data_IF_946395650985
#
_entry.id   IF_946395650985
#
_cell.length_a   1.000
_cell.length_b   1.000
_cell.length_c   1.000
_cell.angle_alpha   90.00
_cell.angle_beta   90.00
_cell.angle_gamma   90.00
#
_symmetry.space_group_name_H-M   'P 1'
#
loop_
_entity.id
_entity.type
_entity.pdbx_description
1 polymer ?
#
# COMPACT_ATOMS: atom_id res chain seq x y z
N UNK A 1 33.47 4.68 22.06
CA UNK A 1 32.05 4.90 21.20
C UNK A 1 31.87 4.24 20.79
N UNK A 2 30.97 2.88 20.60
CA UNK A 2 30.63 1.81 20.21
C UNK A 2 29.34 2.28 19.12
N UNK A 3 29.57 2.72 17.89
CA UNK A 3 28.29 2.99 17.08
C UNK A 3 28.40 1.38 16.39
N UNK A 4 26.96 1.19 16.51
CA UNK A 4 26.24 0.10 16.43
C UNK A 4 25.75 0.20 14.88
N UNK A 5 26.80 -0.64 14.06
CA UNK A 5 26.55 -1.05 12.56
C UNK A 5 25.18 -1.03 12.23
N UNK A 6 24.85 -0.06 11.45
CA UNK A 6 23.36 -0.51 10.69
C UNK A 6 23.73 0.18 9.34
N UNK A 7 22.52 -0.15 8.36
CA UNK A 7 22.40 0.28 7.00
C UNK A 7 21.71 1.48 7.06
N UNK A 8 20.27 1.08 7.62
CA UNK A 8 19.08 2.31 7.78
C UNK A 8 18.77 2.63 8.85
N UNK A 9 18.62 4.46 8.75
CA UNK A 9 18.14 5.36 9.83
C UNK A 9 16.94 5.64 9.30
N UNK A 10 16.11 6.04 10.53
CA UNK A 10 15.13 6.77 10.09
C UNK A 10 15.75 8.23 9.48
N UNK A 11 14.80 9.29 8.97
CA UNK A 11 15.06 10.31 8.60
C UNK A 11 15.62 11.55 9.72
N UNK A 12 15.88 12.29 9.60
CA UNK A 12 16.25 13.70 10.71
C UNK A 12 14.90 14.38 11.34
N UNK A 13 14.17 14.02 10.77
CA UNK A 13 12.93 15.05 10.95
C UNK A 13 11.67 13.74 10.65
N UNK A 14 11.47 13.05 11.52
CA UNK A 14 10.34 11.49 11.55
C UNK A 14 8.86 12.21 11.45
N UNK A 15 8.31 12.48 10.72
CA UNK A 15 6.68 12.30 10.85
C UNK A 15 6.19 11.18 12.51
N UNK A 16 5.64 12.35 13.30
CA UNK A 16 5.30 11.27 14.73
C UNK A 16 3.20 12.18 14.29
N UNK A 17 2.94 10.46 14.99
CA UNK A 17 1.46 10.48 15.11
C UNK A 17 1.25 10.07 16.42
N UNK A 18 0.09 10.60 16.66
CA UNK A 18 -1.03 10.67 18.05
C UNK A 18 -1.01 9.14 18.20
N UNK A 19 -1.31 8.65 19.26
CA UNK A 19 -1.51 7.46 19.88
C UNK A 19 -2.73 6.53 19.36
N UNK A 20 -3.09 5.46 18.91
CA UNK A 20 -4.17 4.95 18.45
C UNK A 20 -4.94 5.26 19.72
N UNK A 21 -4.72 4.73 20.98
CA UNK A 21 -5.48 5.61 21.79
C UNK A 21 -6.09 6.65 22.01
N UNK A 22 -5.81 7.35 21.16
CA UNK A 22 -6.22 9.53 21.74
C UNK A 22 -7.22 9.33 20.06
N UNK A 23 -7.58 8.63 19.29
CA UNK A 23 -7.90 8.48 17.57
C UNK A 23 -8.76 7.12 17.66
N UNK A 24 -10.06 7.32 16.96
CA UNK A 24 -10.76 6.47 16.16
C UNK A 24 -10.54 5.77 15.33
N UNK A 25 -9.56 5.91 14.43
CA UNK A 25 -8.71 5.66 13.68
C UNK A 25 -7.88 6.35 12.64
N UNK A 26 -7.11 5.49 12.01
CA UNK A 26 -5.92 6.36 11.29
C UNK A 26 -5.92 5.77 9.87
N UNK A 27 -5.49 6.25 9.08
CA UNK A 27 -5.03 6.06 7.36
C UNK A 27 -3.94 6.62 7.00
N UNK A 28 -3.09 6.13 6.37
CA UNK A 28 -2.12 6.60 5.36
C UNK A 28 -2.52 6.89 4.04
N UNK A 29 -2.12 7.68 3.40
CA UNK A 29 -2.53 8.57 1.84
C UNK A 29 -1.53 8.46 1.85
N UNK A 30 -1.36 7.44 0.41
CA UNK A 30 0.52 7.06 -0.02
C UNK A 30 0.49 7.84 -0.95
N UNK A 31 -0.46 8.89 -1.84
CA UNK A 31 -0.92 9.32 -3.09
C UNK A 31 -0.35 10.94 -2.84
N UNK A 32 -0.20 11.31 -1.25
CA UNK A 32 0.46 12.79 -0.74
C UNK A 32 1.14 12.15 0.22
N UNK A 33 1.61 11.45 0.77
CA UNK A 33 2.41 10.64 1.86
C UNK A 33 2.11 11.67 2.96
N UNK A 34 0.50 11.56 3.31
CA UNK A 34 -0.26 12.16 4.49
C UNK A 34 -0.44 10.73 5.43
N UNK A 35 -0.74 11.02 6.95
CA UNK A 35 -1.65 10.56 7.69
C UNK A 35 -2.49 11.36 8.03
N UNK A 36 -3.74 10.26 8.24
CA UNK A 36 -5.14 11.31 8.45
C UNK A 36 -5.28 10.33 9.83
N UNK A 37 -6.11 11.17 11.03
CA UNK A 37 -5.98 11.09 12.24
C UNK A 37 -7.49 11.33 12.38
N UNK A 38 -8.46 10.57 12.85
CA UNK A 38 -10.02 10.80 12.78
C UNK A 38 -10.45 10.73 14.15
N UNK A 39 -10.92 11.72 14.60
CA UNK A 39 -10.95 11.78 16.24
C UNK A 39 -12.96 12.15 16.65
N UNK A 40 -13.30 12.17 17.64
CA UNK A 40 -14.00 12.95 18.10
C UNK A 40 -15.62 12.59 17.63
N UNK A 41 -15.87 11.10 17.59
CA UNK A 41 -17.38 10.58 16.67
C UNK A 41 -17.28 11.03 14.92
N UNK A 42 -15.83 10.54 14.28
CA UNK A 42 -15.66 10.34 13.12
C UNK A 42 -15.63 11.70 12.23
N UNK A 43 -15.49 12.75 13.05
CA UNK A 43 -15.45 14.45 12.33
C UNK A 43 -14.09 15.27 12.26
N UNK A 44 -13.89 15.47 13.61
CA UNK A 44 -12.72 15.98 13.02
C UNK A 44 -11.41 15.26 12.60
N UNK A 45 -10.64 15.28 12.03
CA UNK A 45 -9.43 15.05 11.26
C UNK A 45 -8.38 15.69 11.44
N UNK A 46 -7.10 15.29 11.95
CA UNK A 46 -6.01 15.78 12.05
C UNK A 46 -4.94 15.29 10.72
N UNK A 47 -4.62 15.99 9.68
CA UNK A 47 -3.83 16.17 8.72
C UNK A 47 -2.47 16.16 8.72
N UNK A 48 -1.79 14.99 9.00
CA UNK A 48 0.02 15.02 9.44
C UNK A 48 0.74 14.87 7.82
N UNK A 49 1.56 15.60 7.54
CA UNK A 49 2.00 15.44 6.37
C UNK A 49 3.74 14.98 6.63
N UNK A 50 4.64 15.38 5.74
CA UNK A 50 6.30 15.00 5.77
C UNK A 50 6.71 16.19 6.36
N UNK A 51 6.20 17.25 6.24
CA UNK A 51 6.26 18.72 6.38
C UNK A 51 5.51 19.58 7.67
N UNK A 52 5.54 19.96 8.38
CA UNK A 52 4.71 20.59 8.98
C UNK A 52 3.66 21.59 8.90
N UNK A 53 4.04 22.38 7.56
CA UNK A 53 3.07 22.71 6.78
C UNK A 53 2.40 22.19 5.75
N UNK A 54 1.86 21.04 5.69
CA UNK A 54 1.17 20.20 5.18
C UNK A 54 0.53 19.12 6.20
N UNK A 55 0.72 19.37 7.55
CA UNK A 55 -0.21 19.55 8.84
C UNK A 55 -1.07 20.23 9.16
N UNK A 56 -2.52 19.85 9.14
CA UNK A 56 -3.59 20.38 9.05
C UNK A 56 -4.75 19.83 9.79
N UNK A 57 -6.09 20.35 9.76
CA UNK A 57 -6.98 20.01 10.98
C UNK A 57 -8.06 20.51 9.97
N UNK A 58 -9.42 19.26 9.66
CA UNK A 58 -10.52 19.59 9.07
C UNK A 58 -11.57 18.93 9.43
N UNK A 59 -12.65 19.34 9.28
CA UNK A 59 -14.22 18.80 9.86
C UNK A 59 -14.91 17.91 8.65
N UNK A 60 -15.01 17.13 9.21
CA UNK A 60 -15.65 16.15 7.92
C UNK A 60 -17.37 16.36 8.13
N UNK A 61 -18.24 15.89 7.53
CA UNK A 61 -19.96 15.91 7.68
C UNK A 61 -19.85 14.29 8.67
N UNK A 62 -20.96 14.43 9.94
CA UNK A 62 -21.10 13.65 10.59
C UNK A 62 -22.01 12.77 10.20
N UNK A 63 -21.24 11.59 9.37
CA UNK A 63 -21.68 10.52 8.94
C UNK A 63 -21.49 8.81 9.05
N UNK A 64 -20.92 8.95 10.54
CA UNK A 64 -20.41 7.35 11.10
C UNK A 64 -19.50 7.59 10.75
N UNK A 65 -19.16 5.84 10.69
CA UNK A 65 -17.66 5.50 10.52
C UNK A 65 -16.96 5.83 9.31
N UNK A 66 -15.41 6.09 9.72
CA UNK A 66 -14.47 5.77 8.27
C UNK A 66 -13.75 4.69 8.26
N UNK A 67 -14.16 3.89 6.46
CA UNK A 67 -12.99 3.13 6.44
C UNK A 67 -12.37 3.49 5.52
N UNK A 68 -11.95 4.46 4.81
CA UNK A 68 -11.15 4.69 3.78
C UNK A 68 -11.06 6.47 3.96
N UNK A 69 -9.98 7.37 4.02
CA UNK A 69 -10.18 8.93 3.54
C UNK A 69 -8.89 8.90 3.07
N UNK A 70 -9.12 10.20 2.33
CA UNK A 70 -6.68 10.45 1.46
C UNK A 70 -7.84 12.10 0.21
N UNK A 71 -6.66 12.59 0.52
CA UNK A 71 -7.03 13.90 -1.06
C UNK A 71 -6.16 13.09 -1.82
N UNK A 72 -7.26 14.03 -3.33
CA UNK A 72 -6.81 13.37 -4.15
C UNK A 72 -5.31 14.68 -4.86
N UNK A 73 -4.44 14.27 -5.77
CA UNK A 73 -3.38 14.77 -4.83
C UNK A 73 -2.87 16.27 -6.70
N UNK A 74 -4.15 16.01 -7.35
CA UNK A 74 -4.18 17.42 -7.98
C UNK A 74 -5.06 18.80 -7.48
N UNK A 75 -5.17 20.03 -8.16
CA UNK A 75 -5.73 21.36 -7.94
C UNK A 75 -7.10 21.17 -8.53
N UNK A 76 -8.22 21.76 -8.14
CA UNK A 76 -8.48 21.75 -6.29
C UNK A 76 -8.33 20.32 -5.37
N UNK A 77 -7.55 20.36 -4.07
CA UNK A 77 -7.95 19.08 -3.60
C UNK A 77 -8.93 18.40 -3.32
N UNK A 78 -9.41 17.32 -3.78
CA UNK A 78 -10.75 16.49 -3.33
C UNK A 78 -10.72 15.66 -1.99
N UNK A 79 -11.24 16.05 -0.98
CA UNK A 79 -11.65 14.77 -0.23
C UNK A 79 -12.15 13.54 -0.40
N UNK A 80 -11.85 12.44 -0.76
CA UNK A 80 -12.46 11.26 -0.53
C UNK A 80 -12.61 10.74 0.71
N UNK A 81 -13.99 9.91 1.00
CA UNK A 81 -14.43 9.12 2.10
C UNK A 81 -15.28 8.23 1.62
N UNK A 82 -14.64 6.79 1.75
CA UNK A 82 -15.29 5.90 2.00
C UNK A 82 -15.90 5.01 3.49
N UNK A 83 -17.57 5.49 3.43
CA UNK A 83 -18.29 5.16 5.05
C UNK A 83 -18.86 3.92 4.62
N UNK A 84 -19.39 3.36 3.61
CA UNK A 84 -20.21 2.55 2.93
C UNK A 84 -19.38 1.28 2.14
N UNK A 85 -19.10 0.32 2.47
CA UNK A 85 -18.79 -0.91 1.17
C UNK A 85 -19.42 -0.64 0.05
N UNK A 86 -19.94 0.31 -0.41
CA UNK A 86 -21.01 0.08 -1.64
C UNK A 86 -20.97 1.87 -2.40
N UNK A 87 -20.19 2.82 -1.63
CA UNK A 87 -19.91 3.86 -2.30
C UNK A 87 -18.75 4.81 -1.61
N UNK A 88 -18.53 5.43 -2.65
CA UNK A 88 -17.42 6.43 -2.52
C UNK A 88 -17.40 8.37 -2.41
N UNK A 89 -17.96 8.88 -1.18
CA UNK A 89 -17.82 10.34 -1.62
C UNK A 89 -16.90 11.05 -1.68
N UNK A 90 -17.22 12.22 -1.87
CA UNK A 90 -16.33 13.57 -3.02
C UNK A 90 -16.14 14.53 -2.23
N UNK A 91 -15.69 15.40 -1.36
CA UNK A 91 -15.91 16.47 -1.01
C UNK A 91 -15.39 17.51 -1.11
N UNK A 92 -15.23 18.49 -1.74
CA UNK A 92 -14.66 19.63 -2.21
C UNK A 92 -14.84 20.45 -0.74
N UNK A 93 -13.57 20.27 0.14
CA UNK A 93 -13.84 21.21 1.77
C UNK A 93 -13.05 22.55 1.17
N UNK A 94 -12.77 23.06 0.09
CA UNK A 94 -11.89 24.05 0.03
C UNK A 94 -12.58 25.27 -0.69
N UNK A 95 -13.87 24.91 -0.92
CA UNK A 95 -14.54 25.78 -2.08
C UNK A 95 -15.78 26.10 -1.04
N UNK A 96 -16.05 27.37 -1.01
CA UNK A 96 -17.16 28.13 -0.52
C UNK A 96 -18.10 27.20 -0.71
N UNK A 97 -18.49 26.99 -2.00
CA UNK A 97 -19.52 25.77 -2.66
C UNK A 97 -18.91 24.31 -2.35
N UNK A 98 -19.12 24.21 -0.86
CA UNK A 98 -18.78 23.15 -0.50
C UNK A 98 -19.59 21.98 -1.45
N UNK A 99 -19.21 21.31 -2.66
CA UNK A 99 -19.92 20.62 -3.40
C UNK A 99 -19.64 18.89 -3.10
N UNK A 100 -20.47 18.29 -2.48
CA UNK A 100 -20.61 17.15 -2.09
C UNK A 100 -21.03 16.22 -3.37
N UNK A 101 -20.65 15.26 -3.58
CA UNK A 101 -20.91 14.40 -4.43
C UNK A 101 -20.64 12.77 -4.19
N UNK A 102 -21.54 11.64 -4.09
CA UNK A 102 -21.55 10.82 -4.02
C UNK A 102 -21.62 9.40 -5.58
N UNK A 103 -20.19 8.38 -5.30
CA UNK A 103 -20.44 7.79 -6.21
C UNK A 103 -21.33 6.64 -5.85
N UNK A 104 -21.73 5.74 -6.06
CA UNK A 104 -22.97 4.67 -5.49
C UNK A 104 -22.29 3.75 -6.63
N UNK A 105 -22.09 2.64 -6.18
CA UNK A 105 -21.96 1.64 -6.85
C UNK A 105 -23.05 1.32 -8.31
N UNK A 106 -23.12 0.80 -9.08
CA UNK A 106 -24.18 0.27 -10.06
C UNK A 106 -24.99 -0.73 -9.58
N UNK A 107 -24.16 -2.11 -9.29
CA UNK A 107 -24.64 -3.03 -8.33
C UNK A 107 -24.39 -3.16 -7.00
N UNK A 108 -24.91 -2.24 -6.33
CA UNK A 108 -24.82 -2.19 -4.62
C UNK A 108 -24.98 -3.42 -3.82
N UNK A 109 -25.91 -4.62 -4.65
CA UNK A 109 -26.67 -5.77 -3.63
C UNK A 109 -25.28 -6.72 -4.13
N UNK A 110 -24.63 -6.76 -5.13
CA UNK A 110 -23.37 -7.84 -5.04
C UNK A 110 -22.22 -7.37 -4.98
N UNK A 111 -22.10 -6.22 -4.73
CA UNK A 111 -20.53 -5.48 -4.88
C UNK A 111 -19.81 -4.64 -3.98
N UNK A 112 -18.85 -5.02 -3.45
CA UNK A 112 -18.14 -3.86 -2.57
C UNK A 112 -17.08 -3.33 -2.97
N UNK A 113 -16.96 -1.90 -2.92
CA UNK A 113 -15.93 -1.52 -3.13
C UNK A 113 -13.76 -1.76 -2.44
N UNK A 114 -13.32 -2.28 -2.67
CA UNK A 114 -12.23 -2.97 -2.52
C UNK A 114 -10.82 -1.54 -2.19
N UNK A 115 -11.52 -0.67 -3.44
CA UNK A 115 -10.27 0.53 -3.19
C UNK A 115 -10.52 2.28 -4.35
N UNK A 116 -10.47 2.75 -3.84
CA UNK A 116 -10.26 3.73 -5.45
C UNK A 116 -8.87 4.39 -5.11
N UNK A 117 -8.40 4.94 -6.69
CA UNK A 117 -7.11 5.68 -6.73
C UNK A 117 -7.35 6.61 -8.05
N UNK A 118 -6.47 8.27 -7.33
CA UNK A 118 -6.62 9.02 -8.66
C UNK A 118 -5.65 9.04 -9.58
N UNK A 119 -5.18 9.13 -10.36
CA UNK A 119 -4.54 9.29 -11.69
C UNK A 119 -4.63 10.07 -12.32
N UNK A 120 -3.74 11.03 -12.92
CA UNK A 120 -3.48 12.37 -13.60
C UNK A 120 -4.09 13.30 -12.96
N UNK A 121 -3.18 13.55 -11.67
CA UNK A 121 -3.99 15.18 -11.10
C UNK A 121 -5.26 15.18 -10.97
N UNK A 122 -6.04 13.97 -10.34
CA UNK A 122 -7.72 14.37 -10.48
C UNK A 122 -8.53 14.29 -11.90
N UNK A 123 -7.93 14.33 -13.03
CA UNK A 123 -8.92 13.68 -14.40
C UNK A 123 -9.18 12.19 -14.16
N UNK A 124 -8.68 11.48 -13.39
CA UNK A 124 -9.15 10.09 -13.62
C UNK A 124 -9.31 9.35 -11.98
N UNK A 125 -10.17 9.02 -12.23
CA UNK A 125 -10.20 8.16 -10.98
C UNK A 125 -10.29 6.37 -11.50
N UNK A 126 -10.19 5.91 -10.58
CA UNK A 126 -10.04 4.28 -10.72
C UNK A 126 -10.90 3.84 -9.87
N UNK A 127 -11.85 2.83 -9.76
CA UNK A 127 -12.33 2.58 -8.79
C UNK A 127 -13.02 1.18 -8.95
N UNK A 128 -12.00 0.18 -7.86
CA UNK A 128 -12.25 -0.94 -8.11
C UNK A 128 -13.07 -1.95 -6.61
N UNK A 129 -13.68 -2.71 -7.44
CA UNK A 129 -14.89 -3.47 -6.72
C UNK A 129 -14.61 -4.57 -6.48
N UNK A 130 -15.47 -5.74 -5.60
CA UNK A 130 -15.41 -6.99 -5.90
C UNK A 130 -15.78 -7.23 -7.33
N UNK A 131 -15.79 -6.92 -8.09
CA UNK A 131 -16.85 -7.17 -9.57
C UNK A 131 -16.38 -6.78 -10.74
N UNK A 132 -15.29 -5.84 -10.30
CA UNK A 132 -14.72 -4.98 -11.81
C UNK A 132 -13.87 -3.93 -11.06
N UNK A 133 -12.60 -3.81 -12.57
CA UNK A 133 -12.29 -2.21 -12.31
C UNK A 133 -12.69 -1.34 -13.48
N UNK A 134 -13.03 -0.31 -12.58
CA UNK A 134 -13.36 1.31 -13.64
C UNK A 134 -12.98 2.20 -13.72
N UNK A 135 -13.12 2.45 -14.79
CA UNK A 135 -12.47 4.24 -14.78
C UNK A 135 -12.83 5.32 -15.20
N UNK A 136 -13.05 6.19 -14.25
CA UNK A 136 -13.92 7.74 -14.76
C UNK A 136 -12.99 8.42 -14.82
N UNK A 137 -13.80 9.57 -15.73
CA UNK A 137 -13.64 10.52 -16.13
C UNK A 137 -13.77 11.45 -14.95
N UNK A 138 -13.28 12.42 -14.36
CA UNK A 138 -13.45 13.16 -13.41
C UNK A 138 -13.33 14.81 -13.78
N UNK A 139 -13.93 16.07 -13.44
CA UNK A 139 -14.67 17.14 -13.53
C UNK A 139 -14.13 17.35 -12.26
N UNK A 140 -12.89 18.26 -11.46
CA UNK A 140 -12.84 18.49 -10.48
C UNK A 140 -13.40 20.12 -9.62
N UNK A 141 -13.41 20.38 -10.85
CA UNK A 141 -14.32 21.66 -9.91
C UNK A 141 -15.22 21.51 -10.20
N UNK A 142 -16.58 20.78 -11.05
CA UNK A 142 -17.80 20.49 -11.45
C UNK A 142 -18.32 18.84 -10.80
N UNK A 143 -17.16 18.68 -10.05
CA UNK A 143 -17.51 17.42 -9.29
C UNK A 143 -18.08 15.92 -9.39
N UNK A 144 -17.75 15.90 -10.85
CA UNK A 144 -18.73 14.99 -11.85
C UNK A 144 -18.21 13.89 -12.39
N UNK A 145 -18.44 13.01 -12.41
CA UNK A 145 -17.52 11.23 -12.68
C UNK A 145 -18.32 10.70 -13.80
N UNK A 146 -17.70 10.58 -15.13
CA UNK A 146 -18.00 9.40 -16.02
C UNK A 146 -17.52 8.41 -16.31
N UNK A 147 -18.14 7.12 -16.42
CA UNK A 147 -17.17 5.96 -16.53
C UNK A 147 -17.10 5.86 -18.05
N UNK A 148 -15.71 5.63 -18.10
CA UNK A 148 -15.15 5.92 -19.23
C UNK A 148 -14.96 3.95 -19.65
N UNK A 149 -14.54 3.44 -18.71
CA UNK A 149 -14.01 1.98 -19.07
C UNK A 149 -14.31 0.91 -18.05
N UNK A 150 -14.72 -0.22 -18.30
CA UNK A 150 -14.94 -0.98 -16.69
C UNK A 150 -14.56 -2.60 -17.65
N UNK A 151 -13.59 -3.52 -16.31
CA UNK A 151 -13.73 -4.65 -16.88
C UNK A 151 -13.93 -5.54 -15.93
N UNK A 152 -14.80 -6.26 -15.89
CA UNK A 152 -14.92 -7.33 -15.35
C UNK A 152 -14.50 -8.22 -14.58
N UNK A 153 -13.94 -8.00 -13.69
CA UNK A 153 -13.06 -9.44 -13.18
C UNK A 153 -14.07 -9.39 -11.63
N UNK A 154 -13.99 -11.29 -11.22
CA UNK A 154 -14.19 -10.99 -9.66
C UNK A 154 -12.94 -11.20 -8.64
N UNK A 155 -12.54 -9.78 -7.84
CA UNK A 155 -11.72 -9.20 -7.32
C UNK A 155 -11.58 -9.60 -6.45
N UNK A 156 -10.58 -10.41 -5.43
CA UNK A 156 -10.34 -10.40 -3.97
C UNK A 156 -9.98 -9.07 -3.37
N UNK A 157 -8.57 -8.74 -3.58
CA UNK A 157 -8.05 -7.37 -3.48
C UNK A 157 -7.10 -7.03 -4.26
N UNK A 158 -6.77 -5.77 -4.21
CA UNK A 158 -6.06 -4.92 -5.31
C UNK A 158 -4.92 -4.07 -4.47
N UNK A 159 -4.14 -3.54 -5.23
CA UNK A 159 -2.93 -2.60 -4.87
C UNK A 159 -2.55 -1.78 -5.72
N UNK A 160 -1.74 -0.56 -5.58
CA UNK A 160 -1.73 0.42 -6.67
C UNK A 160 0.03 1.35 -6.15
N UNK A 161 0.49 0.95 -7.21
CA UNK A 161 1.57 2.16 -7.18
C UNK A 161 1.39 3.16 -7.69
N UNK A 162 1.10 4.64 -7.01
CA UNK A 162 0.92 5.69 -6.99
C UNK A 162 2.39 6.32 -7.97
N UNK A 163 3.62 5.90 -7.53
CA UNK A 163 4.32 6.58 -8.35
C UNK A 163 4.56 5.60 -9.62
N UNK A 164 4.41 4.93 -10.38
CA UNK A 164 4.78 3.57 -11.68
C UNK A 164 2.91 4.01 -12.07
N UNK A 165 2.06 4.39 -11.32
CA UNK A 165 1.02 4.30 -12.26
C UNK A 165 0.37 2.56 -12.94
N UNK A 166 0.64 1.98 -11.68
CA UNK A 166 0.51 0.36 -11.92
C UNK A 166 -0.55 -0.52 -10.56
N UNK A 167 -1.67 -0.81 -11.28
CA UNK A 167 -2.98 -1.48 -10.32
C UNK A 167 -2.65 -2.95 -10.70
N UNK A 168 -2.29 -3.61 -9.65
CA UNK A 168 -2.21 -5.50 -9.67
C UNK A 168 -3.66 -5.35 -8.98
N UNK A 169 -5.13 -6.33 -9.32
CA UNK A 169 -5.74 -6.98 -9.02
C UNK A 169 -5.48 -8.60 -8.49
N UNK A 170 -5.54 -9.28 -7.52
CA UNK A 170 -5.97 -10.94 -7.27
C UNK A 170 -7.35 -11.56 -7.63
N UNK A 171 -7.61 -12.09 -8.91
CA UNK A 171 -8.72 -13.01 -9.10
C UNK A 171 -9.60 -13.53 -7.78
N UNK A 172 -10.63 -13.76 -7.46
CA UNK A 172 -10.90 -14.79 -6.91
C UNK A 172 -11.06 -16.05 -7.37
N UNK A 173 -10.38 -17.28 -7.38
CA UNK A 173 -10.35 -18.64 -7.95
C UNK A 173 -9.62 -19.65 -7.15
N UNK A 174 -9.61 -21.21 -7.99
CA UNK A 174 -9.01 -22.02 -7.42
C UNK A 174 -7.35 -21.52 -6.94
N UNK A 175 -7.11 -20.75 -7.98
CA UNK A 175 -5.49 -20.24 -7.91
C UNK A 175 -5.23 -18.78 -8.52
N UNK A 176 -4.71 -17.99 -7.45
CA UNK A 176 -4.10 -16.90 -7.23
C UNK A 176 -4.08 -16.63 -8.35
N UNK A 177 -4.45 -15.81 -10.04
CA UNK A 177 -4.35 -15.10 -10.54
C UNK A 177 -4.33 -13.39 -10.58
N UNK A 178 -3.44 -12.79 -11.03
CA UNK A 178 -2.79 -11.40 -10.59
C UNK A 178 -3.38 -11.07 -11.82
N UNK A 179 -3.93 -9.48 -12.81
CA UNK A 179 -4.44 -9.00 -13.19
C UNK A 179 -3.48 -7.34 -13.51
N UNK A 180 -2.40 -7.34 -13.97
CA UNK A 180 -2.07 -5.84 -14.00
C UNK A 180 -2.86 -5.17 -15.05
N UNK A 181 -2.81 -3.66 -14.62
CA UNK A 181 -3.02 -2.72 -15.02
C UNK A 181 -2.01 -1.78 -14.91
N UNK A 182 -2.01 -0.88 -16.10
CA UNK A 182 -1.27 0.20 -16.87
C UNK A 182 -1.82 1.39 -16.91
N UNK A 183 -1.24 2.42 -16.41
CA UNK A 183 -2.08 3.66 -16.88
C UNK A 183 -1.09 4.79 -17.24
N UNK A 184 -1.20 5.03 -18.38
CA UNK A 184 -0.35 6.47 -19.14
C UNK A 184 -1.27 7.19 -20.03
N UNK A 185 -0.97 8.87 -19.77
CA UNK A 185 -0.80 9.47 -19.74
C UNK A 185 -0.45 10.01 -21.70
N UNK A 186 -1.43 10.72 -22.44
CA UNK A 186 -1.39 10.80 -24.07
C UNK A 186 -1.25 9.73 -24.49
N UNK A 187 -1.30 8.29 -24.30
CA UNK A 187 -1.76 7.12 -25.03
C UNK A 187 -3.09 7.45 -25.68
N UNK A 188 -3.51 6.39 -26.47
CA UNK A 188 -4.81 6.35 -27.43
C UNK A 188 -5.80 5.53 -26.15
N UNK A 189 -4.96 4.63 -25.10
CA UNK A 189 -5.85 3.79 -24.32
C UNK A 189 -5.17 4.53 -22.84
N UNK A 190 -5.56 5.35 -21.94
CA UNK A 190 -5.67 5.83 -20.74
C UNK A 190 -4.97 4.31 -20.12
N UNK A 191 -5.75 3.87 -19.84
CA UNK A 191 -5.71 2.68 -18.60
C UNK A 191 -5.56 0.90 -20.00
N UNK A 192 -4.41 0.33 -19.52
CA UNK A 192 -3.99 -0.60 -20.67
C UNK A 192 -4.07 -2.06 -19.43
N UNK A 193 -5.01 -2.81 -19.82
CA UNK A 193 -4.70 -4.43 -18.88
C UNK A 193 -3.75 -5.24 -19.31
N UNK A 194 -2.55 -5.21 -18.64
CA UNK A 194 -1.98 -6.33 -19.15
C UNK A 194 -2.04 -7.94 -18.91
N UNK A 195 -1.47 -8.91 -19.09
CA UNK A 195 -1.68 -10.29 -19.40
C UNK A 195 -1.30 -10.31 -18.14
N UNK A 196 -2.24 -11.30 -17.83
CA UNK A 196 -2.46 -12.25 -16.18
C UNK A 196 -1.67 -13.04 -16.38
N UNK A 197 -1.23 -13.00 -15.13
CA UNK A 197 -0.39 -14.59 -14.58
C UNK A 197 -0.65 -15.00 -13.32
N UNK A 198 -0.44 -16.29 -13.53
CA UNK A 198 -0.72 -17.17 -12.21
C UNK A 198 0.44 -17.20 -11.21
N UNK A 199 0.17 -16.89 -9.41
CA UNK A 199 1.44 -17.46 -8.83
C UNK A 199 1.12 -18.87 -8.66
N UNK A 200 2.15 -19.39 -8.66
CA UNK A 200 2.05 -20.82 -8.07
C UNK A 200 1.89 -20.80 -6.17
N UNK A 201 1.90 -21.47 -5.59
CA UNK A 201 1.60 -21.38 -4.24
C UNK A 201 1.93 -22.78 -3.91
N UNK A 202 2.85 -22.87 -2.51
CA UNK A 202 3.29 -24.40 -2.02
C UNK A 202 2.30 -24.64 -1.50
N UNK A 203 2.04 -26.08 -1.71
CA UNK A 203 1.06 -27.22 -1.07
C UNK A 203 0.69 -26.82 -0.19
N UNK A 204 -0.04 -26.75 0.50
CA UNK A 204 -0.53 -26.85 2.02
C UNK A 204 -1.34 -27.95 2.72
N UNK A 205 -0.98 -28.43 3.53
CA UNK A 205 -1.54 -29.60 3.91
C UNK A 205 -3.12 -29.09 4.75
N UNK A 206 -3.44 -28.66 5.38
CA UNK A 206 -4.45 -28.25 6.05
C UNK A 206 -5.52 -27.20 5.69
N UNK A 207 -5.06 -26.40 4.49
CA UNK A 207 -5.85 -25.45 3.29
C UNK A 207 -5.39 -25.00 2.30
N UNK A 208 -6.58 -24.74 1.41
CA UNK A 208 -6.04 -24.03 -0.17
C UNK A 208 -5.18 -23.24 0.38
N UNK A 209 -4.08 -23.07 -0.55
CA UNK A 209 -3.32 -21.50 -0.24
C UNK A 209 -3.42 -20.36 -0.53
N UNK A 210 -3.87 -19.08 -0.02
CA UNK A 210 -4.41 -18.42 -0.65
C UNK A 210 -3.15 -17.35 -0.29
N UNK A 211 -3.14 -16.25 -1.60
CA UNK A 211 -2.75 -15.12 -1.55
C UNK A 211 -3.25 -13.98 -1.26
N UNK A 212 -2.39 -13.41 0.06
CA UNK A 212 -2.65 -12.25 0.49
C UNK A 212 -2.36 -10.77 -0.39
N UNK A 213 -3.07 -9.78 0.31
CA UNK A 213 -2.76 -8.63 -0.29
C UNK A 213 -1.26 -8.16 0.70
N UNK A 214 -1.35 -8.12 1.88
CA UNK A 214 0.05 -8.44 2.37
C UNK A 214 1.26 -8.76 1.56
N UNK A 215 0.93 -10.33 0.83
CA UNK A 215 2.04 -10.78 0.58
C UNK A 215 2.62 -10.02 -0.23
N UNK A 216 1.93 -9.16 -1.43
CA UNK A 216 2.02 -8.76 -2.65
C UNK A 216 3.17 -6.92 -2.60
N UNK A 217 3.62 -6.77 -3.29
CA UNK A 217 4.10 -5.29 -3.69
C UNK A 217 4.47 -5.05 -5.02
N UNK A 218 4.09 -4.20 -5.54
CA UNK A 218 4.59 -3.70 -6.88
C UNK A 218 5.91 -2.61 -6.27
N UNK A 219 6.83 -3.19 -7.01
CA UNK A 219 8.37 -2.23 -6.60
C UNK A 219 9.07 -1.84 -8.21
N UNK A 220 9.71 -0.89 -7.90
CA UNK A 220 10.32 -0.73 -9.50
C UNK A 220 12.45 -0.57 -8.94
N UNK A 221 13.04 -1.26 -9.87
CA UNK A 221 14.54 -1.78 -9.57
C UNK A 221 15.08 -1.83 -10.83
N UNK A 222 15.83 -0.17 -10.97
CA UNK A 222 16.54 -0.67 -12.03
C UNK A 222 15.69 -0.12 -12.95
N UNK A 223 14.45 0.74 -13.08
CA UNK A 223 13.93 1.42 -14.41
C UNK A 223 12.68 0.17 -14.50
N UNK A 224 12.46 -0.96 -14.14
CA UNK A 224 11.76 -1.92 -14.27
C UNK A 224 10.98 -2.64 -13.48
N UNK A 225 9.52 -2.93 -13.62
CA UNK A 225 8.90 -2.72 -13.03
C UNK A 225 8.66 -4.24 -12.54
N UNK A 226 8.53 -4.55 -11.02
CA UNK A 226 7.80 -6.08 -11.22
C UNK A 226 6.92 -5.81 -9.70
N UNK A 227 6.45 -6.91 -9.99
CA UNK A 227 5.51 -7.71 -8.88
C UNK A 227 5.85 -8.25 -7.67
N UNK A 228 6.13 -7.92 -6.69
CA UNK A 228 7.16 -9.00 -5.49
C UNK A 228 6.16 -9.83 -4.79
N UNK A 229 6.21 -11.09 -5.00
CA UNK A 229 5.30 -12.25 -3.94
C UNK A 229 6.37 -12.73 -2.90
N UNK A 230 6.05 -12.61 -1.84
CA UNK A 230 6.67 -13.49 -0.91
C UNK A 230 5.64 -14.28 -0.11
N UNK A 231 7.15 -15.44 0.04
CA UNK A 231 6.66 -16.82 0.48
C UNK A 231 7.17 -17.11 1.56
N UNK A 232 6.33 -17.60 2.40
CA UNK A 232 6.48 -18.01 3.35
C UNK A 232 6.44 -19.96 3.40
N UNK A 233 7.53 -20.41 3.30
CA UNK A 233 7.51 -21.56 3.33
C UNK A 233 7.19 -22.31 4.76
N UNK A 234 6.30 -23.24 4.87
CA UNK A 234 5.40 -23.71 6.12
C UNK A 234 6.59 -24.81 6.45
N UNK A 235 7.57 -25.32 5.39
CA UNK A 235 8.39 -26.90 5.33
C UNK A 235 9.51 -26.46 6.54
N UNK A 236 9.70 -27.09 7.28
CA UNK A 236 10.67 -27.13 8.07
C UNK A 236 11.90 -26.96 7.76
N UNK A 237 12.91 -26.27 7.96
CA UNK A 237 14.14 -25.49 7.38
C UNK A 237 14.20 -24.92 5.96
N UNK A 238 12.86 -24.32 5.42
CA UNK A 238 13.23 -23.66 4.42
C UNK A 238 12.48 -22.39 4.83
N UNK A 239 13.75 -21.10 4.25
CA UNK A 239 13.42 -20.12 4.95
C UNK A 239 11.63 -19.39 3.62
N UNK A 240 11.87 -18.09 4.40
CA UNK A 240 11.04 -17.26 3.21
C UNK A 240 11.43 -17.36 1.92
N UNK A 241 10.90 -16.71 0.81
CA UNK A 241 11.68 -16.33 -0.22
C UNK A 241 10.49 -15.01 -0.88
N UNK A 242 10.85 -14.58 -1.61
CA UNK A 242 10.22 -13.26 -2.30
C UNK A 242 11.01 -13.61 -4.10
N UNK A 243 9.59 -13.75 -4.63
CA UNK A 243 9.95 -13.70 -5.96
C UNK A 243 9.22 -12.49 -6.61
N UNK A 244 10.04 -12.33 -8.15
CA UNK A 244 10.04 -10.72 -8.50
C UNK A 244 9.64 -10.79 -9.84
N UNK A 245 8.34 -10.65 -9.96
CA UNK A 245 7.37 -10.97 -11.47
C UNK A 245 8.02 -10.11 -12.20
N UNK A 246 8.80 -9.70 -13.35
CA UNK A 246 8.96 -8.52 -14.04
C UNK A 246 7.81 -8.13 -15.03
N UNK A 247 7.18 -7.27 -14.84
CA UNK A 247 5.82 -6.45 -15.49
C UNK A 247 6.26 -6.14 -17.17
N UNK A 248 5.57 -7.26 -17.73
CA UNK A 248 6.03 -7.01 -19.47
C UNK A 248 4.36 -6.44 -20.27
N UNK A 249 4.74 -6.10 -21.49
CA UNK A 249 3.79 -5.19 -22.19
C UNK A 249 3.10 -6.19 -22.76
N UNK A 250 3.95 -7.01 -23.73
CA UNK A 250 3.44 -7.54 -24.67
C UNK A 250 3.35 -9.24 -24.13
N UNK A 251 3.72 -9.59 -23.12
CA UNK A 251 3.72 -11.11 -22.66
C UNK A 251 3.25 -11.32 -20.98
N UNK A 252 2.79 -11.91 -20.84
CA UNK A 252 2.42 -12.31 -19.16
C UNK A 252 3.89 -11.70 -18.74
N UNK A 253 3.64 -12.02 -17.05
CA UNK A 253 4.92 -11.76 -16.46
C UNK A 253 6.25 -12.91 -16.34
N UNK A 254 6.87 -12.24 -16.28
CA UNK A 254 8.08 -13.20 -16.55
C UNK A 254 8.75 -13.48 -15.01
N UNK A 255 8.52 -14.27 -14.56
CA UNK A 255 9.29 -14.54 -12.68
C UNK A 255 10.99 -14.81 -13.16
N UNK A 256 11.83 -13.69 -12.81
CA UNK A 256 12.86 -12.99 -13.04
C UNK A 256 13.82 -13.45 -11.88
N UNK A 257 13.66 -13.09 -10.70
CA UNK A 257 14.32 -13.54 -9.81
C UNK A 257 13.76 -13.60 -8.70
N UNK A 258 14.80 -14.16 -7.53
CA UNK A 258 13.99 -14.83 -6.32
C UNK A 258 15.21 -14.37 -5.00
N UNK A 259 14.57 -13.93 -4.11
CA UNK A 259 15.50 -13.52 -2.64
C UNK A 259 14.98 -14.37 -1.67
N UNK A 260 16.39 -15.07 -1.63
CA UNK A 260 16.68 -16.04 -0.10
C UNK A 260 16.60 -15.36 0.82
N UNK A 261 15.62 -15.15 1.85
CA UNK A 261 15.41 -14.97 3.36
C UNK A 261 16.16 -15.66 4.15
N UNK A 262 16.04 -16.96 4.23
CA UNK A 262 16.90 -18.22 4.66
C UNK A 262 16.19 -18.05 6.18
N UNK A 263 15.44 -17.13 6.17
CA UNK A 263 14.55 -17.34 7.31
C UNK A 263 13.36 -17.05 7.65
N UNK A 264 12.76 -17.84 8.62
CA UNK A 264 10.89 -17.72 8.73
C UNK A 264 10.78 -16.44 9.79
N UNK A 265 9.14 -16.14 9.36
CA UNK A 265 8.66 -15.01 10.43
C UNK A 265 8.04 -14.04 9.38
N UNK A 266 7.64 -12.60 10.01
CA UNK A 266 6.76 -12.16 9.29
C UNK A 266 7.77 -10.88 9.16
N UNK A 267 8.05 -10.81 7.55
CA UNK A 267 8.88 -9.75 7.17
C UNK A 267 7.82 -8.24 6.47
N UNK A 268 8.51 -7.51 6.46
CA UNK A 268 8.51 -6.28 5.20
C UNK A 268 8.93 -5.75 4.51
N UNK A 269 8.47 -5.16 3.07
CA UNK A 269 9.30 -5.23 1.99
C UNK A 269 9.67 -3.83 1.88
N UNK A 270 10.67 -3.28 1.47
CA UNK A 270 10.68 -1.63 0.79
C UNK A 270 12.44 -1.81 -0.23
N UNK A 271 11.92 -0.17 -1.04
CA UNK A 271 12.53 -0.68 -1.88
C UNK A 271 13.53 0.95 -1.39
N UNK A 272 15.04 0.77 -1.69
CA UNK A 272 15.82 2.23 -0.89
C UNK A 272 17.10 2.20 -2.47
N UNK A 273 17.23 3.23 -3.20
CA UNK A 273 17.77 3.29 -4.39
C UNK A 273 18.28 1.71 -4.77
N UNK A 274 17.40 0.89 -5.61
CA UNK A 274 17.06 0.13 -5.80
C UNK A 274 17.92 -1.33 -5.05
N UNK A 275 17.74 -1.60 -3.99
CA UNK A 275 17.74 -1.99 -3.34
C UNK A 275 16.88 -2.49 -2.57
N UNK A 276 16.54 -4.14 -2.57
CA UNK A 276 15.46 -4.36 -2.07
C UNK A 276 15.94 -4.35 -0.26
N UNK A 277 14.75 -4.27 0.30
CA UNK A 277 15.29 -4.36 1.98
C UNK A 277 14.10 -5.34 2.54
N UNK A 278 14.75 -6.24 3.08
CA UNK A 278 13.53 -7.50 3.62
C UNK A 278 13.66 -7.35 5.58
N UNK A 279 13.00 -6.62 5.85
CA UNK A 279 12.82 -6.15 7.78
C UNK A 279 12.58 -7.72 7.94
N UNK A 280 12.91 -8.05 8.91
CA UNK A 280 12.54 -9.61 9.79
C UNK A 280 11.78 -8.27 11.14
N UNK A 281 10.35 -8.11 11.31
CA UNK A 281 9.88 -7.94 12.33
C UNK A 281 10.29 -8.33 13.30
N UNK A 282 9.82 -9.88 14.12
CA UNK A 282 10.69 -10.37 15.10
C UNK A 282 12.03 -10.19 15.42
N UNK A 283 12.50 -10.40 14.49
CA UNK A 283 14.03 -10.42 14.75
C UNK A 283 14.64 -8.51 15.29
N UNK A 284 14.07 -7.78 14.36
CA UNK A 284 14.37 -6.29 14.18
C UNK A 284 15.74 -5.93 13.17
N UNK A 285 15.93 -7.27 12.61
CA UNK A 285 17.05 -6.83 11.55
C UNK A 285 16.53 -6.57 9.88
N UNK A 286 17.43 -6.11 9.32
CA UNK A 286 16.92 -6.02 7.97
C UNK A 286 18.11 -6.70 6.88
N UNK A 287 17.55 -7.20 6.06
CA UNK A 287 18.84 -7.96 4.72
C UNK A 287 18.23 -7.18 3.71
N UNK A 288 19.44 -6.96 3.00
CA UNK A 288 20.13 -6.21 1.59
C UNK A 288 19.63 -7.05 0.45
N UNK A 289 19.10 -6.66 -0.07
CA UNK A 289 19.90 -7.74 -1.52
C UNK A 289 19.46 -6.38 -3.34
N UNK A 290 20.44 -7.01 -4.29
CA UNK A 290 20.97 -5.82 -4.90
C UNK A 290 20.74 -7.03 -6.16
N UNK A 291 19.35 -6.63 -7.13
CA UNK A 291 19.34 -7.79 -8.11
C UNK A 291 20.31 -7.31 -9.32
N UNK A 292 20.97 -6.61 -9.81
CA UNK A 292 21.61 -6.00 -10.59
C UNK A 292 23.05 -7.07 -10.20
N UNK A 293 22.91 -7.72 -9.57
CA UNK A 293 24.29 -8.18 -9.48
C UNK A 293 24.23 -10.26 -9.41
N UNK A 294 25.32 -10.82 -10.11
CA UNK A 294 24.81 -11.88 -10.81
C UNK A 294 24.27 -13.05 -9.50
N UNK A 295 22.82 -13.59 -9.29
CA UNK A 295 22.23 -14.54 -8.94
C UNK A 295 22.50 -16.00 -9.32
N UNK A 296 22.51 -17.08 -8.62
CA UNK A 296 22.82 -17.97 -9.63
C UNK A 296 21.34 -18.62 -9.91
N UNK A 297 21.94 -19.57 -11.09
CA UNK A 297 20.45 -19.80 -12.01
C UNK A 297 19.56 -20.69 -11.02
N UNK A 298 18.52 -20.69 -10.75
CA UNK A 298 17.58 -21.71 -10.07
C UNK A 298 17.01 -22.53 -11.06
N UNK A 299 17.45 -24.03 -11.15
CA UNK A 299 16.92 -24.76 -12.34
C UNK A 299 15.80 -24.90 -12.20
N UNK A 300 15.25 -25.25 -11.25
CA UNK A 300 13.49 -24.95 -11.18
C UNK A 300 12.19 -24.24 -12.13
N UNK A 301 12.74 -23.17 -11.90
CA UNK A 301 12.06 -21.76 -12.36
C UNK A 301 12.57 -21.37 -13.23
N UNK A 302 13.60 -21.41 -13.66
CA UNK A 302 14.74 -19.99 -14.30
C UNK A 302 14.90 -18.74 -14.54
N UNK A 303 14.59 -18.40 -12.98
CA UNK A 303 14.84 -16.94 -12.31
C UNK A 303 16.12 -17.34 -11.98
N UNK A 304 16.58 -16.04 -11.34
CA UNK A 304 17.90 -15.70 -11.09
C UNK A 304 18.19 -15.97 -9.40
N UNK A 305 18.23 -16.82 -8.24
CA UNK A 305 18.31 -16.86 -6.60
C UNK A 305 19.16 -15.80 -6.56
N UNK A 306 19.08 -14.94 -5.57
CA UNK A 306 20.02 -13.86 -4.62
C UNK A 306 20.14 -14.19 -3.25
N UNK A 307 21.12 -14.17 -2.96
CA UNK A 307 21.51 -13.93 -1.64
C UNK A 307 21.35 -12.78 -0.86
N UNK A 308 21.28 -12.17 0.30
CA UNK A 308 21.45 -11.24 1.46
C UNK A 308 22.66 -10.58 0.68
N UNK A 309 23.41 -9.58 0.25
CA UNK A 309 24.63 -8.94 0.04
C UNK A 309 25.38 -8.81 1.09
N UNK A 310 25.19 -8.31 2.67
CA UNK A 310 25.23 -8.48 3.76
C UNK A 310 24.79 -8.87 5.22
N UNK A 311 25.58 -8.98 5.68
CA UNK A 311 25.27 -9.69 7.47
C UNK A 311 23.85 -8.57 8.26
N UNK A 312 22.90 -9.18 7.99
CA UNK A 312 21.60 -8.92 8.94
C UNK A 312 21.89 -7.90 9.88
N UNK A 313 21.31 -6.59 10.24
CA UNK A 313 21.53 -5.58 10.69
C UNK A 313 20.31 -4.57 10.89
N UNK A 314 20.23 -4.06 12.27
CA UNK A 314 18.96 -3.67 13.01
C UNK A 314 19.05 -2.06 12.19
N UNK A 315 17.89 -1.65 12.08
CA UNK A 315 17.72 0.03 11.89
C UNK A 315 18.34 0.34 12.66
N UNK A 316 18.72 1.45 12.71
CA UNK A 316 19.30 2.45 13.93
C UNK A 316 18.18 2.55 14.75
N UNK A 317 18.97 2.28 16.01
CA UNK A 317 18.04 2.76 17.33
C UNK A 317 17.74 4.11 17.37
N UNK A 318 16.38 4.70 17.39
CA UNK A 318 15.50 6.01 17.26
C UNK A 318 15.45 6.26 18.80
N UNK A 319 15.50 7.62 19.26
CA UNK A 319 14.94 7.74 20.69
C UNK A 319 13.77 8.56 19.59
N UNK A 320 12.53 8.69 20.18
CA UNK A 320 11.43 9.26 20.04
C UNK A 320 10.84 10.24 21.24
N UNK A 321 10.87 11.51 21.42
CA UNK A 321 10.72 12.45 22.34
C UNK A 321 9.49 11.67 22.81
N UNK A 322 9.73 11.22 24.11
CA UNK A 322 7.97 11.06 24.39
C UNK A 322 7.35 12.44 24.91
N UNK A 323 6.20 12.85 24.02
CA UNK A 323 5.28 13.80 24.21
C UNK A 323 5.21 13.41 25.60
N UNK A 324 5.52 15.10 27.03
CA UNK A 324 4.70 15.28 28.11
C UNK A 324 3.45 14.92 27.84
N UNK A 325 2.86 14.10 28.55
CA UNK A 325 1.41 13.92 28.69
C UNK A 325 1.01 15.74 29.67
N UNK A 326 0.15 16.00 29.33
CA UNK A 326 -0.37 17.56 29.79
C UNK A 326 -0.83 16.91 31.10
N UNK A 327 -0.52 16.98 32.37
CA UNK A 327 -0.87 15.93 33.52
C UNK A 327 -1.79 17.12 34.03
N UNK A 328 -3.18 17.03 33.67
CA UNK A 328 -4.09 17.72 34.43
C UNK A 328 -4.80 16.28 35.44
N UNK A 329 -3.84 17.12 36.71
CA UNK A 329 -4.75 16.31 38.16
C UNK A 329 -4.63 14.57 38.44
N UNK A 330 -3.67 14.39 39.20
CA UNK A 330 -3.78 13.19 40.44
C UNK A 330 -3.86 11.40 39.60
N UNK A 331 -3.01 10.91 40.22
CA UNK A 331 -2.95 9.41 40.13
C UNK A 331 -2.17 8.80 39.55
N UNK A 332 -1.03 8.03 40.44
CA UNK A 332 -0.18 6.73 39.69
C UNK A 332 -0.26 5.63 38.86
N UNK A 333 -0.24 5.67 37.35
CA UNK A 333 0.14 4.30 37.00
C UNK A 333 1.27 4.13 36.12
N UNK A 334 1.73 2.68 36.43
CA UNK A 334 3.00 1.92 35.73
C UNK A 334 3.41 2.69 34.38
N UNK A 335 4.70 2.29 33.99
CA UNK A 335 4.88 2.65 32.75
C UNK A 335 4.70 0.98 32.02
N UNK A 336 4.60 1.33 31.08
CA UNK A 336 4.60 0.08 29.66
C UNK A 336 4.87 1.09 28.88
N UNK A 337 5.21 1.07 27.74
CA UNK A 337 5.54 1.19 26.80
C UNK A 337 5.87 0.60 25.41
N UNK A 338 4.64 0.61 24.53
CA UNK A 338 4.61 -0.49 23.74
C UNK A 338 4.65 0.70 22.26
N UNK A 339 5.58 0.24 21.25
CA UNK A 339 6.03 1.01 20.12
C UNK A 339 5.36 0.30 19.10
N UNK A 340 3.92 1.04 17.98
CA UNK A 340 3.83 0.16 17.24
C UNK A 340 4.67 1.10 16.26
N UNK A 341 4.69 0.19 15.15
CA UNK A 341 5.25 -0.04 14.05
C UNK A 341 4.42 0.03 12.79
N UNK A 342 4.19 1.39 12.36
CA UNK A 342 3.38 1.25 11.28
C UNK A 342 4.24 0.47 10.14
N UNK A 343 3.10 -0.61 9.49
CA UNK A 343 3.53 -1.29 8.10
C UNK A 343 3.75 -0.30 7.00
N UNK A 344 4.29 -0.07 5.82
CA UNK A 344 3.71 0.81 4.70
C UNK A 344 3.14 0.03 3.99
#
# INVERSE_FOLDING_TARGET
MAGGAHYLELSKLPVTFDPLEEVESAFFDQSNFQMFCVQHGFTDVRVKGLAEEDSFKITIPARGPVSTIKFSPGSPRILSIQRRKTSVEFVNIFSEQSTERSLPLKNASNSDVLGFYWVFKNEYLVLVTTAAVELYQCNPYRMTFKMVRSFNINISWAIFSHEDLVLVVCSRGHSPSLHPFAFREGSSSIITRLHKFDVELPPSRETRPVLMEREVMIMKLYGVIYVAVMRNSAQAGQGAEVFLYQLMTETPAKLSHCLSIDMSGRFTLSVVDNLVVAHHQGMKTSLLFDISYDGEPQATTGARKHLPMLAPLSIAPTKMAARKRRSGGGGRRRKESHSAVFNP
#
